data_IF_760229185003
#
_entry.id   IF_760229185003
#
_cell.length_a   1.000
_cell.length_b   1.000
_cell.length_c   1.000
_cell.angle_alpha   90.00
_cell.angle_beta   90.00
_cell.angle_gamma   90.00
#
_symmetry.space_group_name_H-M   'P 1'
#
loop_
_entity.id
_entity.type
_entity.pdbx_description
1 polymer ?
#
# COMPACT_ATOMS: atom_id res chain seq x y z
N UNK A 1 18.24 8.93 -7.90
CA UNK A 1 16.66 9.61 -7.70
C UNK A 1 15.88 8.03 -7.34
N UNK A 2 14.49 8.62 -6.86
CA UNK A 2 13.92 7.81 -5.91
C UNK A 2 12.93 7.29 -7.23
N UNK A 3 12.14 5.88 -7.43
CA UNK A 3 10.93 5.72 -8.34
C UNK A 3 9.98 6.31 -7.62
N UNK A 4 9.25 7.15 -6.57
CA UNK A 4 8.47 7.35 -5.95
C UNK A 4 8.04 9.05 -6.89
N UNK A 5 7.31 8.67 -7.69
CA UNK A 5 6.52 10.27 -7.76
C UNK A 5 6.50 11.34 -7.29
N UNK A 6 7.46 12.77 -7.84
CA UNK A 6 7.24 13.76 -7.20
C UNK A 6 5.65 14.06 -6.50
N UNK A 7 4.58 13.93 -7.44
CA UNK A 7 3.22 14.21 -6.80
C UNK A 7 3.17 13.49 -5.06
N UNK A 8 3.58 11.94 -5.20
CA UNK A 8 3.09 11.18 -3.80
C UNK A 8 3.44 11.79 -2.84
N UNK A 9 4.67 12.34 -2.98
CA UNK A 9 5.57 13.48 -1.86
C UNK A 9 5.03 14.25 -1.52
N UNK A 10 4.80 15.28 -2.58
CA UNK A 10 4.25 16.56 -2.53
C UNK A 10 2.63 16.56 -1.84
N UNK A 11 1.84 15.37 -2.25
CA UNK A 11 0.04 15.67 -1.24
C UNK A 11 0.50 15.04 0.32
N UNK A 12 1.40 14.84 0.33
CA UNK A 12 1.74 14.54 2.04
C UNK A 12 2.26 15.64 2.68
N UNK A 13 2.52 16.62 1.99
CA UNK A 13 3.23 18.11 2.59
C UNK A 13 2.11 18.57 3.09
N UNK A 14 2.21 19.36 4.02
CA UNK A 14 1.27 20.77 5.15
C UNK A 14 1.88 21.84 4.76
N UNK A 15 3.33 21.80 4.35
CA UNK A 15 3.35 23.51 4.19
C UNK A 15 3.12 23.80 2.54
N UNK A 16 2.44 24.67 2.20
CA UNK A 16 1.92 24.95 0.69
C UNK A 16 3.16 25.88 0.42
N UNK A 17 3.91 25.64 -0.86
CA UNK A 17 4.77 27.01 -1.51
C UNK A 17 4.28 27.72 -1.49
N UNK A 18 4.74 29.12 -1.32
CA UNK A 18 4.43 30.06 -1.75
C UNK A 18 3.56 31.06 -0.07
N UNK A 19 3.52 30.55 1.14
CA UNK A 19 2.77 30.18 1.88
C UNK A 19 3.80 30.37 3.33
N UNK A 20 3.59 31.06 4.41
CA UNK A 20 4.40 31.51 5.97
C UNK A 20 4.65 30.35 5.91
N UNK A 21 5.99 30.33 6.40
CA UNK A 21 6.72 29.33 6.56
C UNK A 21 6.66 29.03 7.94
N UNK A 22 5.91 27.70 8.76
CA UNK A 22 5.64 27.16 9.79
C UNK A 22 6.63 25.64 9.76
N UNK A 23 7.66 26.32 10.82
CA UNK A 23 7.80 24.41 11.60
C UNK A 23 7.06 23.42 11.48
N UNK A 24 6.45 23.47 12.51
CA UNK A 24 5.60 22.31 13.00
C UNK A 24 4.94 21.70 11.73
N UNK A 25 4.47 22.93 11.02
CA UNK A 25 3.89 22.10 9.25
C UNK A 25 5.59 21.14 8.62
N UNK A 26 6.25 21.86 8.79
CA UNK A 26 7.59 20.94 8.08
C UNK A 26 7.81 19.53 8.75
N UNK A 27 7.55 19.80 9.91
CA UNK A 27 7.59 18.65 10.85
C UNK A 27 6.63 17.29 10.84
N UNK A 28 5.43 18.22 10.71
CA UNK A 28 4.42 17.24 10.21
C UNK A 28 4.63 16.57 8.54
N UNK A 29 4.46 17.01 7.87
CA UNK A 29 4.72 16.85 6.50
C UNK A 29 6.20 15.74 6.38
N UNK A 30 7.14 15.62 7.46
CA UNK A 30 8.07 14.87 7.34
C UNK A 30 7.66 13.83 8.51
N UNK A 31 6.90 13.75 9.25
CA UNK A 31 6.51 12.82 9.65
C UNK A 31 5.33 11.61 8.85
N UNK A 32 4.30 12.84 7.86
CA UNK A 32 3.58 11.86 7.15
C UNK A 32 4.78 11.05 5.67
N UNK A 33 5.36 11.72 5.49
CA UNK A 33 6.24 10.89 4.71
C UNK A 33 7.10 9.58 4.92
N UNK A 34 7.70 9.89 6.41
CA UNK A 34 8.01 8.78 7.38
C UNK A 34 6.71 7.73 7.53
N UNK A 35 5.64 7.86 7.42
CA UNK A 35 4.90 7.20 7.90
C UNK A 35 4.35 6.05 6.13
N UNK A 36 4.68 6.24 5.28
CA UNK A 36 4.63 5.65 3.94
C UNK A 36 5.45 4.30 3.71
N UNK A 37 4.71 3.46 3.97
CA UNK A 37 5.74 2.34 3.78
C UNK A 37 6.79 1.77 3.14
N UNK A 38 6.86 2.48 2.05
CA UNK A 38 8.30 2.65 1.38
C UNK A 38 9.02 3.78 1.67
N UNK A 39 8.97 4.31 2.71
CA UNK A 39 9.74 5.37 2.78
C UNK A 39 10.71 5.00 4.08
N UNK A 40 12.55 5.13 4.29
CA UNK A 40 13.38 4.28 5.08
C UNK A 40 13.64 5.83 6.13
N UNK A 41 13.60 6.83 5.43
CA UNK A 41 14.16 8.01 5.94
C UNK A 41 13.94 9.37 5.57
N UNK A 42 13.82 10.56 6.10
CA UNK A 42 13.51 11.73 5.48
C UNK A 42 14.19 12.62 6.23
N UNK A 43 14.86 13.54 5.82
CA UNK A 43 15.74 14.87 6.27
C UNK A 43 14.93 15.72 5.54
N UNK A 44 15.10 16.62 6.14
CA UNK A 44 14.92 18.00 5.68
C UNK A 44 15.94 19.18 5.82
N UNK A 45 16.23 19.62 4.83
CA UNK A 45 17.31 21.33 5.34
C UNK A 45 16.25 22.60 4.31
N UNK A 46 17.10 23.67 5.28
CA UNK A 46 16.00 25.05 5.21
C UNK A 46 17.12 26.07 4.75
N UNK A 47 17.29 26.18 3.05
CA UNK A 47 18.35 27.33 2.48
C UNK A 47 17.75 28.70 2.54
N UNK A 48 18.14 30.02 2.75
CA UNK A 48 17.46 30.95 2.44
C UNK A 48 18.06 31.39 0.71
N UNK A 49 16.82 31.77 0.20
CA UNK A 49 16.92 31.88 -1.30
C UNK A 49 18.38 33.33 -1.15
N UNK A 50 18.95 33.36 -2.22
CA UNK A 50 20.29 34.43 -2.34
C UNK A 50 19.13 35.43 -2.68
N UNK A 51 19.50 36.86 -2.42
CA UNK A 51 18.70 38.29 -2.74
C UNK A 51 17.44 38.23 -2.30
N UNK A 52 16.28 37.65 -1.32
CA UNK A 52 15.68 37.90 -1.09
C UNK A 52 15.56 37.45 0.71
N UNK A 53 14.87 38.32 1.95
CA UNK A 53 15.07 38.40 2.63
C UNK A 53 14.16 37.62 3.41
N UNK A 54 12.93 37.53 2.69
CA UNK A 54 11.69 36.46 3.24
C UNK A 54 11.70 35.34 2.81
N UNK A 55 12.32 34.71 1.63
CA UNK A 55 12.42 33.15 0.81
C UNK A 55 13.16 32.39 1.38
N UNK A 56 12.31 31.57 1.35
CA UNK A 56 13.49 29.89 2.47
C UNK A 56 13.03 28.19 1.21
N UNK A 57 14.09 28.53 0.50
CA UNK A 57 13.94 26.92 0.03
C UNK A 57 13.80 25.94 0.96
N UNK A 58 12.76 24.71 0.98
CA UNK A 58 13.06 23.48 2.05
C UNK A 58 13.44 22.90 1.39
N UNK A 59 14.34 21.94 1.05
CA UNK A 59 15.09 20.56 0.37
C UNK A 59 14.08 19.43 1.43
N UNK A 60 13.48 18.83 0.59
CA UNK A 60 13.53 17.39 1.33
C UNK A 60 14.51 15.85 0.46
N UNK A 61 15.20 15.59 1.66
CA UNK A 61 15.91 14.20 1.11
C UNK A 61 15.44 13.28 1.88
N UNK A 62 15.02 12.18 0.70
CA UNK A 62 14.20 11.15 0.94
C UNK A 62 14.99 9.83 0.49
N UNK A 63 15.03 8.53 1.73
CA UNK A 63 15.45 7.37 1.30
C UNK A 63 14.81 6.21 0.89
N UNK A 64 14.48 6.38 -0.39
CA UNK A 64 13.29 4.73 -0.58
C UNK A 64 13.66 3.54 0.07
N UNK A 65 12.74 2.73 1.00
CA UNK A 65 13.19 1.60 0.91
C UNK A 65 11.97 0.65 0.00
N UNK A 66 12.12 -0.71 0.33
CA UNK A 66 11.25 -1.73 -0.22
C UNK A 66 10.24 -1.23 -0.40
N UNK A 67 9.09 -1.16 -1.51
CA UNK A 67 8.18 -0.80 -1.46
C UNK A 67 7.06 -2.45 -2.06
N UNK A 68 7.54 -3.48 -2.65
CA UNK A 68 7.43 -5.06 -2.38
C UNK A 68 7.83 -6.07 -1.60
N UNK A 69 6.41 -6.22 -1.16
CA UNK A 69 6.70 -7.42 -0.06
C UNK A 69 6.50 -8.81 -0.09
N UNK A 70 6.68 -9.65 -0.33
CA UNK A 70 7.02 -11.19 -0.62
C UNK A 70 6.26 -12.21 0.62
N UNK A 71 5.30 -12.67 0.93
CA UNK A 71 5.61 -13.60 1.93
C UNK A 71 4.85 -14.69 1.79
N UNK A 72 4.62 -15.88 3.05
CA UNK A 72 4.23 -16.78 2.83
C UNK A 72 3.98 -17.91 3.75
N UNK A 73 3.29 -18.94 3.61
CA UNK A 73 3.01 -19.59 5.21
C UNK A 73 2.28 -21.31 4.70
N UNK A 74 3.03 -22.04 5.24
CA UNK A 74 1.98 -23.10 5.83
C UNK A 74 1.01 -23.74 7.12
N UNK A 75 0.42 -24.50 6.83
CA UNK A 75 -0.36 -24.39 7.95
C UNK A 75 -1.06 -26.27 7.45
N UNK A 76 -0.84 -26.50 9.33
CA UNK A 76 -1.94 -28.25 9.14
C UNK A 76 -2.86 -27.69 10.22
N UNK A 77 -3.79 -28.46 9.53
CA UNK A 77 -5.48 -28.53 10.65
C UNK A 77 -5.43 -29.80 10.44
N UNK A 78 -6.12 -30.78 11.50
CA UNK A 78 -6.59 -32.01 11.91
C UNK A 78 -7.69 -31.91 10.53
N UNK A 79 -9.11 -30.79 10.73
CA UNK A 79 -10.19 -31.10 9.78
C UNK A 79 -9.47 -30.05 8.37
N UNK A 80 -8.37 -29.50 8.03
CA UNK A 80 -8.18 -28.53 6.60
C UNK A 80 -7.08 -29.46 6.36
N UNK A 81 -6.75 -30.14 6.86
CA UNK A 81 -5.24 -30.97 6.48
C UNK A 81 -4.27 -29.99 6.46
N UNK A 82 -3.40 -29.83 5.43
CA UNK A 82 -2.23 -29.19 4.46
C UNK A 82 -3.05 -27.45 4.26
N UNK A 83 -2.61 -26.08 4.36
CA UNK A 83 -3.01 -25.40 4.17
C UNK A 83 -1.62 -24.61 3.39
N UNK A 84 -1.96 -23.74 2.69
CA UNK A 84 -1.04 -22.94 2.12
C UNK A 84 -1.50 -21.48 1.88
N UNK A 85 -0.34 -20.92 2.30
CA UNK A 85 -1.24 -18.99 1.63
C UNK A 85 1.02 -18.65 1.15
N UNK A 86 0.59 -17.91 0.14
CA UNK A 86 1.36 -16.35 -0.48
C UNK A 86 0.66 -15.40 -0.65
N UNK A 87 1.59 -14.29 -0.23
CA UNK A 87 0.73 -12.91 -0.43
C UNK A 87 2.02 -12.05 -1.06
N UNK A 88 1.29 -11.64 -2.27
CA UNK A 88 2.57 -10.26 -3.11
C UNK A 88 1.90 -9.31 -2.44
N UNK A 89 2.48 -8.33 -1.88
CA UNK A 89 1.73 -6.70 -1.59
C UNK A 89 3.07 -5.91 -2.29
N UNK A 90 2.65 -4.68 -3.00
CA UNK A 90 3.42 -3.44 -3.61
C UNK A 90 2.51 -2.23 -2.73
N UNK A 91 3.27 -1.51 -2.02
CA UNK A 91 2.72 -0.29 -1.89
C UNK A 91 2.78 0.67 -2.80
N UNK A 92 3.72 0.74 -3.48
CA UNK A 92 4.13 1.71 -4.62
C UNK A 92 3.99 1.35 -5.67
N UNK A 93 3.19 1.24 -6.26
CA UNK A 93 3.07 0.03 -7.91
C UNK A 93 2.85 1.29 -8.54
N UNK A 94 4.48 0.82 -9.36
CA UNK A 94 4.97 1.47 -10.45
C UNK A 94 5.23 3.59 -10.21
N UNK A 95 5.80 3.32 -9.11
CA UNK A 95 6.06 4.74 -8.24
C UNK A 95 4.55 6.05 -8.16
N UNK A 96 3.53 5.25 -8.35
CA UNK A 96 1.97 5.90 -8.19
C UNK A 96 2.12 6.53 -6.43
N UNK A 97 2.42 5.68 -5.79
CA UNK A 97 1.66 5.50 -4.55
C UNK A 97 0.19 4.76 -3.95
N UNK A 98 0.14 3.57 -5.23
CA UNK A 98 -1.12 3.18 -5.38
C UNK A 98 -0.55 1.51 -4.79
N UNK A 99 -1.48 1.03 -3.99
CA UNK A 99 -1.19 -0.26 -3.56
C UNK A 99 -1.78 -1.56 -4.69
N UNK A 100 -0.75 -2.47 -4.80
CA UNK A 100 -1.42 -3.55 -5.67
C UNK A 100 -1.40 -5.24 -4.32
N UNK A 101 -2.02 -5.75 -3.92
CA UNK A 101 -2.34 -6.84 -3.55
C UNK A 101 -2.58 -8.29 -4.63
N UNK A 102 -1.68 -9.34 -4.26
CA UNK A 102 -2.09 -10.76 -4.76
C UNK A 102 -2.02 -12.04 -3.71
N UNK A 103 -3.21 -12.23 -3.26
CA UNK A 103 -3.25 -13.10 -2.22
C UNK A 103 -3.69 -14.08 -3.15
N UNK A 104 -2.93 -15.96 -2.71
CA UNK A 104 -3.23 -16.50 -3.06
C UNK A 104 -3.35 -17.96 -1.63
N UNK A 105 -4.31 -18.27 -1.65
CA UNK A 105 -4.18 -19.73 -0.69
C UNK A 105 -4.99 -20.69 -0.88
N UNK A 106 -4.82 -22.10 -0.39
CA UNK A 106 -5.19 -23.23 -1.14
C UNK A 106 -4.02 -24.09 -0.04
N UNK A 107 -5.78 -25.02 -0.06
CA UNK A 107 -5.60 -26.12 0.90
C UNK A 107 -6.76 -27.08 0.79
N UNK A 108 -6.48 -28.33 1.43
CA UNK A 108 -7.54 -29.52 0.60
C UNK A 108 -8.68 -29.72 0.32
N UNK A 109 -9.34 -28.44 1.13
CA UNK A 109 -11.16 -27.99 0.47
C UNK A 109 -11.33 -26.68 0.35
N UNK A 110 -10.51 -25.64 0.09
CA UNK A 110 -10.22 -24.47 -0.39
C UNK A 110 -9.92 -23.96 -1.10
N UNK A 111 -9.50 -23.14 -2.29
CA UNK A 111 -8.43 -22.33 -3.01
C UNK A 111 -9.20 -20.86 -2.88
N UNK A 112 -8.71 -19.89 -2.75
CA UNK A 112 -8.75 -18.87 -2.84
C UNK A 112 -7.72 -17.70 -3.33
N UNK A 113 -7.89 -17.02 -5.00
CA UNK A 113 -7.40 -16.05 -4.84
C UNK A 113 -7.78 -15.01 -4.95
N UNK A 114 -7.58 -13.52 -4.28
CA UNK A 114 -7.79 -12.36 -4.58
C UNK A 114 -6.65 -11.43 -5.02
N UNK A 115 -6.93 -10.55 -6.09
CA UNK A 115 -6.18 -9.02 -6.74
C UNK A 115 -6.84 -8.07 -6.48
N UNK A 116 -6.30 -7.34 -5.41
CA UNK A 116 -6.50 -6.14 -5.29
C UNK A 116 -5.88 -4.81 -5.20
N UNK A 117 -6.10 -3.79 -6.01
CA UNK A 117 -5.74 -1.99 -6.37
C UNK A 117 -6.57 -1.38 -5.31
N UNK A 118 -5.66 -0.68 -4.96
CA UNK A 118 -5.81 0.35 -4.07
C UNK A 118 -5.46 1.53 -4.45
N UNK A 119 -6.20 2.76 -4.38
CA UNK A 119 -5.92 4.30 -4.97
C UNK A 119 -5.93 4.93 -3.57
N UNK A 120 -5.47 5.34 -3.01
CA UNK A 120 -5.47 6.04 -1.53
C UNK A 120 -5.92 7.56 -2.01
N UNK A 121 -5.57 8.17 -3.42
CA UNK A 121 -6.07 9.66 -3.27
C UNK A 121 -6.95 9.31 -4.81
N UNK A 122 -7.73 9.25 -4.77
CA UNK A 122 -8.78 9.07 -5.85
C UNK A 122 -9.16 11.10 -5.72
N UNK A 123 -8.97 11.09 -5.06
CA UNK A 123 -9.75 12.94 -4.99
C UNK A 123 -8.46 13.51 -4.01
N UNK A 124 -8.31 14.89 -4.16
CA UNK A 124 -7.58 15.55 -3.16
C UNK A 124 -7.99 15.15 -2.03
N UNK A 125 -8.73 15.47 -1.48
CA UNK A 125 -9.57 15.32 -0.11
C UNK A 125 -9.00 13.88 0.52
N UNK A 126 -8.32 12.67 -0.19
CA UNK A 126 -7.49 11.48 0.89
C UNK A 126 -8.83 10.73 0.70
N UNK A 127 -10.21 10.93 -0.12
CA UNK A 127 -10.85 9.58 -0.67
C UNK A 127 -9.73 8.33 -1.35
N UNK A 128 -10.36 7.44 -1.07
CA UNK A 128 -9.66 5.88 -1.39
C UNK A 128 -10.43 5.29 -2.25
N UNK A 129 -9.77 4.88 -2.91
CA UNK A 129 -10.82 3.46 -3.45
C UNK A 129 -10.53 2.23 -3.96
N UNK A 130 -10.57 1.49 -3.76
CA UNK A 130 -10.42 -0.39 -4.11
C UNK A 130 -11.16 -1.00 -4.63
N UNK A 131 -10.14 -1.38 -5.66
CA UNK A 131 -10.80 -2.31 -6.66
C UNK A 131 -9.97 -4.05 -6.43
N UNK A 132 -11.11 -4.69 -6.26
CA UNK A 132 -11.17 -5.95 -5.71
C UNK A 132 -11.71 -7.39 -6.81
N UNK A 133 -11.07 -8.28 -6.81
CA UNK A 133 -11.25 -9.22 -7.75
C UNK A 133 -11.17 -10.75 -6.63
N UNK A 134 -11.66 -11.33 -6.11
CA UNK A 134 -11.62 -12.88 -5.64
C UNK A 134 -12.79 -13.65 -5.95
N UNK A 135 -11.76 -15.03 -6.45
CA UNK A 135 -12.29 -16.39 -6.73
C UNK A 135 -12.10 -17.33 -5.39
N UNK A 136 -13.06 -18.09 -4.95
CA UNK A 136 -12.87 -18.62 -4.10
C UNK A 136 -13.67 -20.21 -4.77
N UNK A 137 -13.18 -21.14 -4.51
CA UNK A 137 -13.52 -22.85 -4.67
C UNK A 137 -13.47 -23.59 -3.57
N UNK A 138 -14.78 -23.60 -2.89
CA UNK A 138 -14.97 -24.78 -2.04
C UNK A 138 -15.65 -26.16 -2.24
N UNK A 139 -15.11 -26.91 -1.80
CA UNK A 139 -15.52 -28.23 -1.97
C UNK A 139 -16.18 -28.98 -0.36
N UNK A 140 -17.23 -29.08 -0.35
CA UNK A 140 -17.43 -29.57 1.27
C UNK A 140 -17.95 -30.84 0.84
N UNK A 141 -17.51 -32.09 1.39
CA UNK A 141 -17.84 -33.61 1.70
C UNK A 141 -19.14 -33.47 3.08
N UNK A 142 -20.21 -33.42 3.02
CA UNK A 142 -21.33 -33.99 3.88
C UNK A 142 -20.80 -35.40 3.34
N UNK A 143 -20.99 -36.57 4.79
CA UNK A 143 -21.14 -37.97 4.70
C UNK A 143 -22.19 -38.77 4.32
N UNK A 144 -23.48 -37.91 3.82
CA UNK A 144 -24.40 -38.06 3.46
C UNK A 144 -24.87 -37.85 1.79
N UNK A 145 -23.86 -38.61 1.17
CA UNK A 145 -24.74 -38.54 -0.51
C UNK A 145 -24.55 -37.52 -1.27
N UNK A 146 -24.01 -36.25 -1.17
CA UNK A 146 -23.61 -34.96 -2.09
C UNK A 146 -22.32 -34.76 -1.78
N UNK A 147 -21.68 -34.33 -2.91
CA UNK A 147 -20.55 -33.35 -3.19
C UNK A 147 -21.39 -31.96 -2.88
N UNK A 148 -20.93 -31.05 -2.41
CA UNK A 148 -21.32 -29.46 -2.59
C UNK A 148 -20.16 -28.89 -2.87
N UNK A 149 -20.11 -28.23 -4.17
CA UNK A 149 -19.16 -27.93 -4.76
C UNK A 149 -19.51 -25.85 -5.22
N UNK A 150 -18.94 -24.79 -4.68
CA UNK A 150 -19.80 -23.53 -4.83
C UNK A 150 -18.37 -23.19 -5.04
N UNK A 151 -18.67 -22.29 -6.12
CA UNK A 151 -17.42 -21.67 -6.55
C UNK A 151 -18.38 -19.99 -6.78
N UNK A 152 -17.50 -19.51 -6.38
CA UNK A 152 -17.65 -17.81 -5.98
C UNK A 152 -16.84 -16.95 -6.71
N UNK A 153 -17.66 -15.76 -7.71
CA UNK A 153 -16.15 -14.53 -8.05
C UNK A 153 -17.33 -13.58 -7.50
N UNK A 154 -16.29 -12.63 -6.69
CA UNK A 154 -16.81 -11.24 -6.22
C UNK A 154 -16.23 -10.15 -6.71
N UNK A 155 -16.60 -9.09 -7.41
CA UNK A 155 -16.05 -7.67 -7.46
C UNK A 155 -16.63 -6.99 -6.92
N UNK A 156 -16.05 -5.95 -6.33
CA UNK A 156 -15.99 -4.69 -5.57
C UNK A 156 -15.38 -3.79 -5.22
#
# INVERSE_FOLDING_TARGET
>A
ETAINDKVLRRELHQLEGGWLSNVSLERGKQFIERLPYVKSVTYSKHRVPGSPDEVDVNYQIKQGPAAQLSGGLGYSATYKLMLNANFGDADFLGTGNELNISLSGGAFAKMYNISYTDPFITQNGVSQTLSLSYNDSTQFVSSSSQFNSKTINLG
#
